data_IF_645553798915
#
_entry.id   IF_645553798915
#
_cell.length_a   1.000
_cell.length_b   1.000
_cell.length_c   1.000
_cell.angle_alpha   90.00
_cell.angle_beta   90.00
_cell.angle_gamma   90.00
#
_symmetry.space_group_name_H-M   'P 1'
#
loop_
_entity.id
_entity.type
_entity.pdbx_description
1 polymer ?
#
# COMPACT_ATOMS: atom_id res chain seq x y z
N UNK A 1 35.36 6.70 11.43
CA UNK A 1 35.69 6.23 9.83
C UNK A 1 33.89 5.26 9.65
N UNK A 2 33.00 5.66 9.25
CA UNK A 2 32.04 5.19 9.16
C UNK A 2 31.77 4.04 7.92
N UNK A 3 31.85 2.64 8.31
CA UNK A 3 31.55 1.73 6.89
C UNK A 3 30.79 2.30 5.95
N UNK A 4 31.22 2.62 5.02
CA UNK A 4 30.66 2.44 3.83
C UNK A 4 29.36 1.66 3.18
N UNK A 5 29.61 0.33 3.73
CA UNK A 5 28.21 -0.50 3.38
C UNK A 5 27.27 -0.20 4.44
N UNK A 6 27.38 0.26 5.81
CA UNK A 6 26.66 0.77 6.78
C UNK A 6 25.59 1.86 5.66
N UNK A 7 26.42 3.08 5.42
CA UNK A 7 25.55 4.12 4.86
C UNK A 7 24.72 3.75 3.55
N UNK A 8 25.34 2.81 2.74
CA UNK A 8 24.92 2.48 1.60
C UNK A 8 23.15 1.57 1.85
N UNK A 9 23.33 0.83 3.40
CA UNK A 9 22.38 0.22 3.63
C UNK A 9 21.13 1.00 4.02
N UNK A 10 21.23 2.35 5.13
CA UNK A 10 20.39 3.14 5.76
C UNK A 10 19.59 4.19 4.11
N UNK A 11 20.63 4.51 2.99
CA UNK A 11 20.13 5.24 2.05
C UNK A 11 18.86 4.19 1.08
N UNK A 12 19.51 3.62 1.11
CA UNK A 12 18.66 2.41 0.20
C UNK A 12 16.70 2.03 1.31
N UNK A 13 17.02 1.93 2.71
CA UNK A 13 16.38 1.57 3.55
C UNK A 13 14.96 3.04 3.58
N UNK A 14 15.85 4.34 3.50
CA UNK A 14 15.08 5.76 3.63
C UNK A 14 13.84 6.18 1.77
N UNK A 15 14.86 5.02 1.30
CA UNK A 15 14.50 5.47 -0.31
C UNK A 15 13.29 4.28 -0.63
N UNK A 16 13.00 3.13 0.00
CA UNK A 16 12.07 2.38 -0.09
C UNK A 16 11.11 2.68 1.40
N UNK A 17 11.45 3.69 2.12
CA UNK A 17 10.53 3.95 3.18
C UNK A 17 9.70 5.41 2.35
N UNK A 18 10.66 6.08 1.81
CA UNK A 18 9.87 7.12 0.72
C UNK A 18 8.78 6.50 -0.39
N UNK A 19 9.22 5.23 -0.71
CA UNK A 19 7.75 4.94 -1.44
C UNK A 19 6.43 4.61 -0.84
N UNK A 20 6.82 3.40 0.02
CA UNK A 20 5.71 3.30 1.29
C UNK A 20 5.18 3.83 1.50
N UNK A 21 5.60 4.71 2.03
CA UNK A 21 5.40 6.31 2.74
C UNK A 21 4.16 7.01 1.36
N UNK A 22 4.76 7.28 0.58
CA UNK A 22 4.03 8.01 -0.80
C UNK A 22 2.45 7.18 -0.95
N UNK A 23 2.70 5.87 -1.43
CA UNK A 23 1.87 4.31 -1.08
C UNK A 23 0.32 4.54 -0.25
N UNK A 24 0.78 4.50 1.43
CA UNK A 24 0.15 4.76 2.52
C UNK A 24 -0.63 6.28 2.45
N UNK A 25 0.35 7.35 1.92
CA UNK A 25 -0.31 8.46 2.00
C UNK A 25 -1.54 8.39 1.09
N UNK A 26 -1.52 8.29 -0.16
CA UNK A 26 -2.11 8.20 -0.90
C UNK A 26 -3.35 7.14 -0.86
N UNK A 27 -3.82 6.17 -0.55
CA UNK A 27 -4.21 5.50 0.51
C UNK A 27 -5.27 6.08 1.82
N UNK A 28 -4.62 6.63 2.44
CA UNK A 28 -5.16 7.58 3.65
C UNK A 28 -5.58 8.55 3.22
N UNK A 29 -5.03 9.53 2.29
CA UNK A 29 -5.73 10.63 1.38
C UNK A 29 -7.54 10.10 0.57
N UNK A 30 -7.21 9.13 0.08
CA UNK A 30 -8.80 8.69 -0.67
C UNK A 30 -9.57 7.98 0.41
N UNK A 31 -9.19 7.38 1.32
CA UNK A 31 -9.64 6.83 2.27
C UNK A 31 -11.00 8.32 3.20
N UNK A 32 -9.73 9.57 3.01
CA UNK A 32 -9.81 10.64 4.03
C UNK A 32 -11.44 11.46 2.98
N UNK A 33 -10.84 11.40 1.98
CA UNK A 33 -11.85 12.04 1.04
C UNK A 33 -12.96 11.06 0.41
N UNK A 34 -13.13 9.66 0.27
CA UNK A 34 -14.24 9.47 0.31
C UNK A 34 -15.30 9.71 1.39
N UNK A 35 -14.59 9.03 2.80
CA UNK A 35 -15.41 10.08 3.79
C UNK A 35 -15.48 11.15 4.16
N UNK A 36 -15.34 12.36 3.53
CA UNK A 36 -15.73 13.76 3.60
C UNK A 36 -16.76 13.38 2.32
N UNK A 37 -16.85 12.90 1.36
CA UNK A 37 -17.87 13.09 0.34
C UNK A 37 -19.02 12.26 0.70
N UNK A 38 -18.98 11.08 1.40
CA UNK A 38 -20.19 10.44 1.87
C UNK A 38 -20.65 10.95 2.96
N UNK A 39 -19.83 11.39 3.70
CA UNK A 39 -20.72 12.41 4.56
C UNK A 39 -21.33 13.88 4.49
N UNK A 40 -20.87 14.36 3.53
CA UNK A 40 -21.37 15.38 2.72
C UNK A 40 -22.50 15.14 2.01
N UNK A 41 -23.16 13.96 1.37
CA UNK A 41 -23.79 13.45 0.81
C UNK A 41 -24.85 13.39 1.91
N UNK A 42 -24.56 13.01 2.81
CA UNK A 42 -25.55 12.29 4.27
C UNK A 42 -25.76 13.86 4.84
N UNK A 43 -25.01 14.28 5.31
CA UNK A 43 -25.32 15.63 5.43
C UNK A 43 -26.34 15.84 4.93
N UNK A 44 -26.33 16.77 3.76
CA UNK A 44 -27.31 17.03 2.99
C UNK A 44 -28.85 16.47 2.51
N UNK A 45 -28.37 15.24 2.52
CA UNK A 45 -29.75 14.17 2.35
C UNK A 45 -30.62 14.56 3.91
N UNK A 46 -30.03 14.14 4.97
CA UNK A 46 -30.82 14.56 6.43
C UNK A 46 -31.20 16.09 6.04
N UNK A 47 -30.61 16.77 6.07
CA UNK A 47 -30.88 18.34 5.95
C UNK A 47 -32.64 18.66 5.33
N UNK A 48 -31.94 18.11 3.92
CA UNK A 48 -33.07 18.51 3.08
C UNK A 48 -34.57 17.74 3.59
N UNK A 49 -34.26 16.08 4.21
CA UNK A 49 -35.46 15.55 4.44
C UNK A 49 -36.15 15.84 6.11
N UNK A 50 -35.00 16.44 6.76
CA UNK A 50 -35.55 17.66 7.73
C UNK A 50 -36.50 18.41 7.75
N UNK A 51 -36.31 19.47 6.72
CA UNK A 51 -37.00 20.29 6.12
C UNK A 51 -37.98 20.18 5.60
N UNK A 52 -38.48 18.85 4.37
CA UNK A 52 -39.36 18.29 3.81
C UNK A 52 -40.45 18.47 5.31
N UNK A 53 -39.92 17.27 5.72
CA UNK A 53 -40.45 16.68 7.45
C UNK A 53 -41.52 17.56 7.84
N UNK A 54 -40.79 19.20 8.26
CA UNK A 54 -41.29 19.72 8.93
C UNK A 54 -42.24 21.00 8.66
N UNK A 55 -42.27 20.88 6.95
CA UNK A 55 -42.78 22.12 6.06
C UNK A 55 -44.21 21.17 6.11
N UNK A 56 -44.47 20.30 5.57
CA UNK A 56 -45.66 19.01 5.20
C UNK A 56 -45.97 18.31 5.94
N UNK A 57 -45.12 18.00 7.61
CA UNK A 57 -46.20 16.94 8.67
C UNK A 57 -46.87 17.79 9.60
N UNK A 58 -47.63 17.33 9.73
CA UNK A 58 -48.69 17.65 11.33
C UNK A 58 -47.75 17.29 12.37
N UNK A 59 -46.45 16.44 12.63
CA UNK A 59 -46.09 15.73 14.27
C UNK A 59 -45.71 16.68 14.89
N UNK A 60 -45.30 16.92 15.63
CA UNK A 60 -44.59 17.54 16.82
C UNK A 60 -43.30 17.65 16.41
N UNK A 61 -43.02 19.04 16.82
CA UNK A 61 -41.49 19.06 16.68
C UNK A 61 -40.82 18.56 17.42
N UNK A 62 -41.00 18.21 18.45
CA UNK A 62 -40.40 17.31 19.35
C UNK A 62 -40.17 15.56 18.98
N UNK A 63 -40.85 15.08 18.57
CA UNK A 63 -40.54 13.99 18.08
C UNK A 63 -39.77 14.28 16.62
N UNK A 64 -39.76 15.36 15.21
CA UNK A 64 -38.92 15.47 14.60
C UNK A 64 -37.52 16.00 14.97
N UNK A 65 -37.24 16.29 15.87
CA UNK A 65 -36.32 17.05 16.72
C UNK A 65 -35.73 15.33 17.26
N UNK A 66 -36.17 14.37 18.09
CA UNK A 66 -35.85 13.17 18.28
C UNK A 66 -35.03 12.32 17.14
N UNK A 67 -35.97 12.28 16.54
CA UNK A 67 -35.45 11.40 15.03
C UNK A 67 -34.24 11.90 14.23
N UNK A 68 -34.05 13.28 14.65
CA UNK A 68 -32.89 14.24 13.48
C UNK A 68 -31.70 14.11 14.71
N UNK A 69 -32.02 13.66 15.94
CA UNK A 69 -30.61 13.15 16.88
C UNK A 69 -30.61 11.76 16.56
N UNK A 70 -31.30 10.50 16.69
CA UNK A 70 -30.67 9.93 15.74
C UNK A 70 -30.28 9.41 14.52
N UNK A 71 -30.76 10.15 13.87
CA UNK A 71 -29.60 10.24 12.80
C UNK A 71 -28.53 10.63 12.59
N UNK A 72 -28.16 11.46 13.27
CA UNK A 72 -27.08 12.72 13.66
C UNK A 72 -26.06 11.42 14.04
N UNK A 73 -26.38 10.65 15.36
CA UNK A 73 -25.37 9.53 16.04
C UNK A 73 -25.66 8.33 14.88
N UNK A 74 -26.45 8.03 14.12
CA UNK A 74 -25.48 7.09 13.19
C UNK A 74 -25.22 7.60 12.25
N UNK A 75 -25.16 9.00 11.58
CA UNK A 75 -23.82 9.55 10.81
C UNK A 75 -22.60 9.09 11.34
N UNK A 76 -22.62 9.67 12.66
CA UNK A 76 -21.11 9.53 13.25
C UNK A 76 -20.93 8.21 13.49
N UNK A 77 -21.86 7.69 14.08
CA UNK A 77 -21.69 5.69 14.12
C UNK A 77 -20.39 5.09 12.39
N UNK A 78 -21.61 5.77 11.11
CA UNK A 78 -21.24 5.51 10.30
C UNK A 78 -19.71 5.46 9.77
N UNK A 79 -19.17 7.06 9.92
CA UNK A 79 -17.75 7.87 9.98
C UNK A 79 -16.66 6.95 10.91
N UNK A 80 -17.38 6.48 12.20
CA UNK A 80 -16.50 5.52 12.76
C UNK A 80 -16.21 4.29 12.10
N UNK A 81 -16.88 3.98 11.40
CA UNK A 81 -16.93 2.56 11.18
C UNK A 81 -15.97 2.80 9.23
N UNK A 82 -16.16 3.91 9.07
CA UNK A 82 -15.58 4.16 7.76
C UNK A 82 -13.91 4.61 7.98
N UNK A 83 -13.15 5.32 9.34
CA UNK A 83 -11.90 5.47 9.82
C UNK A 83 -11.37 3.87 10.41
N UNK A 84 -11.89 2.83 10.80
CA UNK A 84 -11.65 1.71 11.52
C UNK A 84 -11.46 0.59 9.52
N UNK A 85 -12.51 1.04 9.30
CA UNK A 85 -12.23 0.53 7.30
C UNK A 85 -10.66 0.82 6.70
N UNK A 86 -10.31 2.37 6.43
CA UNK A 86 -9.10 3.02 6.09
C UNK A 86 -8.04 2.68 7.27
N UNK A 87 -8.44 2.68 8.65
CA UNK A 87 -7.15 1.62 8.97
C UNK A 87 -6.54 0.65 8.84
N UNK A 88 -7.87 -0.07 8.87
CA UNK A 88 -7.74 -2.07 8.17
C UNK A 88 -6.85 -1.49 6.68
N UNK A 89 -7.32 -1.59 5.26
CA UNK A 89 -6.86 -1.09 4.41
C UNK A 89 -5.61 -0.50 4.41
N UNK A 90 -5.20 0.81 5.24
CA UNK A 90 -3.70 1.21 4.87
C UNK A 90 -2.60 0.02 6.12
N UNK A 91 -3.31 -0.89 6.73
CA UNK A 91 -2.40 -1.31 7.50
C UNK A 91 -1.96 -2.79 6.48
N UNK A 92 -2.73 -3.30 5.70
CA UNK A 92 -2.91 -4.37 4.77
C UNK A 92 -1.76 -3.86 4.01
N UNK A 93 -1.79 -2.76 3.66
CA UNK A 93 -1.27 -1.94 2.38
C UNK A 93 0.19 -1.84 2.48
N UNK A 94 0.58 -1.79 4.46
CA UNK A 94 2.11 -1.32 4.57
C UNK A 94 2.33 -2.84 4.56
N UNK A 95 1.63 -3.62 4.89
CA UNK A 95 2.32 -5.07 5.02
C UNK A 95 2.81 -5.37 3.74
N UNK A 96 1.54 -5.88 2.75
CA UNK A 96 1.95 -5.67 1.24
C UNK A 96 3.56 -5.45 0.77
N UNK A 97 2.94 -3.74 0.40
CA UNK A 97 4.35 -3.24 0.71
C UNK A 97 5.43 -3.74 0.59
N UNK A 98 5.75 -3.83 2.26
CA UNK A 98 7.04 -4.39 3.00
C UNK A 98 7.15 -5.66 2.54
N UNK A 99 6.54 -6.44 1.87
CA UNK A 99 7.05 -7.48 1.35
C UNK A 99 7.32 -7.52 -0.08
N UNK A 100 6.78 -6.96 -0.73
CA UNK A 100 7.14 -6.30 -2.29
C UNK A 100 8.53 -5.56 -2.42
N UNK A 101 8.84 -4.48 -1.44
CA UNK A 101 10.15 -4.04 -0.95
C UNK A 101 11.37 -4.91 -0.97
N UNK A 102 10.95 -5.93 0.13
CA UNK A 102 11.91 -6.94 0.49
C UNK A 102 13.04 -7.43 -0.80
N UNK A 103 11.75 -8.05 -1.47
CA UNK A 103 12.05 -9.12 -2.66
C UNK A 103 12.72 -7.98 -3.86
N UNK A 104 11.99 -6.76 -4.15
CA UNK A 104 12.94 -6.44 -4.98
C UNK A 104 14.55 -5.74 -5.00
N UNK A 105 14.58 -5.79 -3.54
CA UNK A 105 15.95 -5.52 -3.07
C UNK A 105 17.03 -6.16 -2.76
N UNK A 106 16.37 -8.01 -2.82
CA UNK A 106 17.02 -9.34 -2.71
C UNK A 106 17.69 -9.29 -4.72
N UNK A 107 16.46 -9.38 -4.76
CA UNK A 107 16.36 -9.16 -6.49
C UNK A 107 17.67 -8.48 -6.80
N UNK A 108 17.78 -7.29 -6.50
CA UNK A 108 18.46 -6.02 -7.02
C UNK A 108 20.46 -6.10 -6.14
N UNK A 109 20.10 -6.78 -5.43
CA UNK A 109 21.20 -7.15 -5.00
C UNK A 109 22.15 -8.66 -5.84
N UNK A 110 21.22 -9.48 -5.94
CA UNK A 110 21.63 -10.59 -6.69
C UNK A 110 22.25 -9.89 -8.33
N UNK A 111 21.28 -9.25 -8.84
CA UNK A 111 22.16 -8.80 -9.87
C UNK A 111 23.25 -7.97 -9.82
N UNK A 112 23.54 -7.48 -8.53
CA UNK A 112 24.99 -6.77 -8.40
C UNK A 112 26.11 -7.79 -8.66
N UNK A 113 25.90 -8.92 -7.48
CA UNK A 113 26.70 -9.81 -7.64
C UNK A 113 26.84 -10.11 -8.70
N UNK A 114 25.79 -10.32 -9.82
CA UNK A 114 26.47 -10.93 -11.17
C UNK A 114 27.40 -10.09 -11.76
N UNK A 115 27.01 -8.77 -11.94
CA UNK A 115 27.77 -7.52 -12.56
C UNK A 115 28.91 -7.51 -11.92
N UNK A 116 29.50 -7.74 -10.99
CA UNK A 116 30.96 -8.32 -10.05
C UNK A 116 31.39 -9.00 -10.41
N UNK A 117 30.67 -10.38 -11.52
CA UNK A 117 31.40 -11.00 -11.96
C UNK A 117 31.19 -12.96 -11.59
N UNK A 118 30.24 -12.59 -10.10
CA UNK A 118 29.65 -13.74 -9.54
C UNK A 118 28.35 -14.40 -10.82
N UNK A 119 28.50 -15.28 -12.05
CA UNK A 119 27.42 -15.62 -12.76
C UNK A 119 26.69 -16.60 -12.02
N UNK A 120 27.05 -17.18 -11.06
CA UNK A 120 26.45 -18.42 -10.39
C UNK A 120 25.56 -17.85 -9.61
N UNK A 121 25.37 -16.85 -9.15
CA UNK A 121 24.46 -15.89 -8.34
C UNK A 121 22.44 -16.55 -8.87
N UNK A 122 21.99 -16.48 -8.25
CA UNK A 122 20.75 -17.13 -8.07
C UNK A 122 19.61 -16.16 -7.42
N UNK A 123 18.74 -15.81 -7.20
CA UNK A 123 17.45 -14.97 -6.63
C UNK A 123 16.88 -16.60 -5.85
N UNK A 124 17.03 -16.15 -4.48
CA UNK A 124 16.01 -17.38 -3.25
C UNK A 124 15.31 -16.23 -2.73
N UNK A 125 14.02 -16.19 -3.12
CA UNK A 125 13.05 -15.34 -2.05
C UNK A 125 12.30 -16.50 -1.17
N UNK A 126 11.91 -15.75 -0.03
CA UNK A 126 10.60 -16.48 0.76
C UNK A 126 9.80 -17.23 0.59
N UNK A 127 9.31 -17.89 0.95
CA UNK A 127 7.42 -18.72 0.11
C UNK A 127 6.81 -17.44 -0.05
N UNK A 128 6.78 -16.69 1.03
CA UNK A 128 5.76 -15.35 1.55
C UNK A 128 5.91 -14.46 0.87
N UNK A 129 7.29 -14.35 0.23
CA UNK A 129 7.63 -12.94 -0.59
C UNK A 129 6.98 -12.71 -2.00
N UNK A 130 6.36 -11.48 -2.62
CA UNK A 130 5.95 -11.37 -3.64
C UNK A 130 6.91 -11.30 -4.74
N UNK A 131 6.54 -11.70 -5.93
CA UNK A 131 7.53 -11.34 -7.27
C UNK A 131 8.46 -13.17 -6.85
N UNK A 132 7.70 -14.08 -6.86
CA UNK A 132 8.13 -15.84 -6.91
C UNK A 132 8.56 -15.68 -8.68
N UNK A 133 7.35 -15.47 -9.18
CA UNK A 133 7.92 -15.90 -10.78
C UNK A 133 8.60 -14.85 -11.41
N UNK A 134 8.75 -13.54 -11.03
CA UNK A 134 10.12 -12.88 -11.74
C UNK A 134 11.19 -13.32 -10.93
N UNK A 135 11.48 -14.40 -9.83
CA UNK A 135 12.90 -14.79 -9.09
C UNK A 135 13.06 -16.18 -10.13
N UNK A 136 12.14 -17.05 -9.96
CA UNK A 136 12.00 -18.30 -11.20
C UNK A 136 12.30 -17.86 -12.50
N UNK A 137 11.54 -16.76 -13.35
CA UNK A 137 12.08 -16.52 -14.70
C UNK A 137 13.83 -15.76 -15.11
N UNK A 138 13.74 -15.22 -13.49
CA UNK A 138 15.30 -14.43 -14.10
C UNK A 138 16.31 -15.48 -14.16
N UNK A 139 15.95 -16.15 -12.99
CA UNK A 139 17.01 -18.05 -12.56
C UNK A 139 16.99 -18.77 -14.05
N UNK A 140 16.02 -19.06 -14.45
CA UNK A 140 15.76 -19.58 -15.82
C UNK A 140 16.67 -18.78 -16.70
N UNK A 141 16.40 -17.22 -17.15
CA UNK A 141 17.43 -16.79 -18.34
C UNK A 141 18.14 -16.62 -17.63
N UNK A 142 18.71 -16.78 -16.50
CA UNK A 142 20.32 -17.02 -15.99
C UNK A 142 21.31 -18.20 -16.04
N UNK A 143 20.30 -19.34 -16.15
CA UNK A 143 20.64 -20.89 -16.79
C UNK A 143 21.05 -20.82 -17.63
N UNK A 144 19.79 -20.36 -18.51
CA UNK A 144 20.12 -20.35 -20.48
C UNK A 144 21.62 -19.76 -20.48
N UNK A 145 21.95 -18.87 -19.84
CA UNK A 145 22.93 -18.09 -20.50
C UNK A 145 24.24 -18.73 -20.27
N UNK A 146 24.00 -19.20 -19.18
CA UNK A 146 25.68 -19.84 -18.53
C UNK A 146 25.51 -20.90 -19.28
N UNK A 147 24.37 -22.12 -19.77
CA UNK A 147 24.33 -23.12 -20.89
C UNK A 147 25.14 -22.89 -22.32
N UNK A 148 24.62 -21.53 -22.87
CA UNK A 148 25.00 -21.02 -23.79
C UNK A 148 25.98 -20.36 -23.84
N UNK A 149 26.59 -20.70 -23.04
CA UNK A 149 28.74 -20.51 -22.61
C UNK A 149 28.54 -18.62 -22.59
N UNK A 150 27.46 -17.92 -22.71
CA UNK A 150 27.50 -16.48 -23.27
C UNK A 150 27.89 -15.74 -21.45
N UNK A 151 27.86 -16.28 -20.73
CA UNK A 151 28.76 -16.01 -19.55
C UNK A 151 30.14 -16.72 -19.00
N UNK A 152 30.51 -17.23 -20.14
CA UNK A 152 31.70 -18.24 -19.52
C UNK A 152 33.16 -17.25 -20.32
N UNK A 153 32.61 -16.46 -21.18
CA UNK A 153 33.98 -15.15 -21.71
C UNK A 153 34.05 -14.13 -21.05
N UNK A 154 34.69 -14.73 -20.07
CA UNK A 154 35.83 -13.15 -18.68
C UNK A 154 37.25 -13.65 -18.45
N UNK A 155 37.88 -14.70 -19.36
CA UNK A 155 39.41 -14.61 -18.82
C UNK A 155 39.72 -14.60 -20.71
N UNK A 156 40.28 -13.79 -21.35
CA UNK A 156 40.65 -13.31 -22.37
C UNK A 156 42.23 -14.25 -21.63
N UNK A 157 43.13 -14.89 -22.46
CA UNK A 157 44.49 -15.03 -22.37
C UNK A 157 45.26 -14.22 -22.44
#
# INVERSE_FOLDING_TARGET
MMDPRKQRSKINLLIMAGFQGRIILVVVLAGFFCTAVNGYFYYSYVVESYDFILKYSSLSKELIEARYQDLFVFGVSLGLVNLVIVVIVATWTLIITHRAAGSVYHIRRVIREIKSGNTKARVHLREKDEFQNLAESFNQMMDELQEKHLLSTKNPP
#
